data_IF_405099233046
#
_entry.id   IF_405099233046
#
_cell.length_a   1.000
_cell.length_b   1.000
_cell.length_c   1.000
_cell.angle_alpha   90.00
_cell.angle_beta   90.00
_cell.angle_gamma   90.00
#
_symmetry.space_group_name_H-M   'P 1'
#
loop_
_entity.id
_entity.type
_entity.pdbx_description
1 polymer ?
#
# COMPACT_ATOMS: atom_id res chain seq x y z
N UNK A 1 -12.42 0.14 -47.00
CA UNK A 1 -12.94 -0.20 -45.96
C UNK A 1 -12.27 -1.64 -44.84
N UNK A 2 -11.14 -1.64 -44.54
CA UNK A 2 -10.94 -2.88 -43.91
C UNK A 2 -10.21 -2.31 -42.34
N UNK A 3 -10.90 -3.55 -41.73
CA UNK A 3 -10.48 -3.48 -40.19
C UNK A 3 -9.60 -3.42 -39.85
N UNK A 4 -9.00 -3.14 -38.78
CA UNK A 4 -7.87 -2.99 -38.48
C UNK A 4 -8.00 -3.76 -36.43
N UNK A 5 -7.84 -4.90 -36.57
CA UNK A 5 -8.35 -5.26 -34.79
C UNK A 5 -6.83 -5.57 -34.44
N UNK A 6 -6.08 -4.59 -33.43
CA UNK A 6 -4.99 -4.97 -32.87
C UNK A 6 -5.12 -6.04 -32.03
N UNK A 7 -4.60 -7.17 -31.65
CA UNK A 7 -4.27 -7.84 -31.02
C UNK A 7 -3.96 -7.44 -29.62
N UNK A 8 -4.36 -7.90 -28.35
CA UNK A 8 -4.16 -7.38 -26.79
C UNK A 8 -3.26 -8.77 -26.42
N UNK A 9 -3.00 -9.59 -26.94
CA UNK A 9 -2.19 -10.39 -26.24
C UNK A 9 -0.90 -10.58 -26.73
N UNK A 10 -0.29 -9.73 -26.02
CA UNK A 10 1.66 -10.29 -25.60
C UNK A 10 1.74 -9.81 -25.29
N UNK A 11 2.08 -9.27 -23.44
CA UNK A 11 2.46 -8.69 -22.54
C UNK A 11 2.53 -9.03 -21.32
N UNK A 12 2.64 -10.31 -20.91
CA UNK A 12 2.58 -11.23 -19.55
C UNK A 12 3.54 -12.08 -19.89
N UNK A 13 4.87 -11.70 -19.43
CA UNK A 13 6.03 -12.50 -19.43
C UNK A 13 5.58 -13.19 -17.95
N UNK A 14 6.08 -14.50 -17.58
CA UNK A 14 5.69 -15.20 -16.57
C UNK A 14 6.35 -15.10 -15.13
N UNK A 15 5.57 -14.09 -14.44
CA UNK A 15 5.76 -13.92 -12.88
C UNK A 15 5.91 -14.90 -12.11
N UNK A 16 6.45 -15.58 -11.42
CA UNK A 16 6.72 -16.71 -10.54
C UNK A 16 6.43 -15.58 -9.45
N UNK A 17 5.43 -15.90 -8.51
CA UNK A 17 4.96 -15.12 -6.84
C UNK A 17 5.74 -16.17 -5.82
N UNK A 18 5.98 -15.80 -4.75
CA UNK A 18 6.73 -16.29 -3.65
C UNK A 18 5.30 -16.29 -2.21
N UNK A 19 5.75 -17.14 -1.31
CA UNK A 19 5.03 -17.73 -0.44
C UNK A 19 3.92 -16.23 0.04
N UNK A 20 4.27 -14.90 -0.14
CA UNK A 20 3.64 -13.89 0.53
C UNK A 20 3.09 -13.19 -0.65
N UNK A 21 2.70 -13.86 -1.90
CA UNK A 21 2.33 -12.95 -2.92
C UNK A 21 2.80 -12.37 -4.12
N UNK A 22 4.21 -11.69 -3.43
CA UNK A 22 5.10 -10.95 -3.99
C UNK A 22 5.69 -11.53 -5.43
N UNK A 23 6.43 -11.47 -6.31
CA UNK A 23 7.08 -12.01 -7.62
C UNK A 23 8.12 -12.78 -7.45
N UNK A 24 8.43 -13.86 -7.18
CA UNK A 24 9.69 -14.44 -6.91
C UNK A 24 10.23 -14.27 -7.65
N UNK A 25 11.56 -13.27 -7.75
CA UNK A 25 12.31 -12.67 -8.43
C UNK A 25 13.93 -13.60 -8.24
N UNK A 26 14.26 -13.56 -9.60
CA UNK A 26 15.92 -14.62 -9.15
C UNK A 26 16.86 -13.75 -9.48
N UNK A 27 17.19 -14.49 -7.76
CA UNK A 27 18.77 -13.63 -7.75
C UNK A 27 19.74 -13.63 -8.77
N UNK A 28 19.24 -14.35 -9.56
CA UNK A 28 20.61 -14.24 -10.49
C UNK A 28 20.98 -12.90 -11.87
N UNK A 29 19.44 -13.04 -11.94
CA UNK A 29 19.33 -11.50 -12.98
C UNK A 29 20.08 -10.12 -12.46
N UNK A 30 20.42 -9.79 -11.06
CA UNK A 30 21.35 -8.88 -10.47
C UNK A 30 22.69 -8.73 -11.06
N UNK A 31 23.21 -9.28 -11.43
CA UNK A 31 24.59 -9.71 -11.98
C UNK A 31 25.45 -9.73 -13.60
N UNK A 32 24.30 -9.38 -14.42
CA UNK A 32 24.62 -9.70 -16.00
C UNK A 32 23.67 -8.73 -16.56
N UNK A 33 23.24 -6.97 -15.93
CA UNK A 33 22.74 -6.18 -16.93
C UNK A 33 24.16 -5.28 -17.29
N UNK A 34 24.79 -5.53 -18.04
CA UNK A 34 25.84 -4.52 -19.17
C UNK A 34 24.27 -3.29 -19.53
N UNK A 35 25.19 -1.94 -19.36
CA UNK A 35 24.26 -0.93 -20.02
C UNK A 35 23.76 -1.12 -20.98
N UNK A 36 22.65 -0.39 -21.42
CA UNK A 36 22.18 -0.56 -23.10
C UNK A 36 22.10 1.07 -23.59
N UNK A 37 21.80 0.99 -24.80
CA UNK A 37 22.20 2.21 -25.51
C UNK A 37 21.36 2.88 -25.34
N UNK A 38 19.94 2.50 -24.65
CA UNK A 38 19.05 3.47 -23.81
C UNK A 38 19.05 4.13 -22.76
N UNK A 39 20.20 3.78 -21.72
CA UNK A 39 20.66 4.09 -20.34
C UNK A 39 20.74 6.01 -21.06
N UNK A 40 21.85 5.76 -22.39
CA UNK A 40 22.44 6.71 -22.17
C UNK A 40 21.43 8.40 -23.06
N UNK A 41 20.82 7.53 -24.07
CA UNK A 41 20.01 8.41 -24.57
C UNK A 41 18.67 8.67 -23.45
N UNK A 42 18.48 8.60 -22.66
CA UNK A 42 17.35 9.37 -21.31
C UNK A 42 18.35 9.76 -20.97
N UNK A 43 19.79 9.87 -20.60
CA UNK A 43 20.48 11.23 -19.71
C UNK A 43 20.59 12.81 -20.81
N UNK A 44 20.87 12.63 -21.85
CA UNK A 44 20.67 13.25 -22.64
C UNK A 44 19.61 14.29 -23.15
N UNK A 45 18.18 13.18 -22.61
CA UNK A 45 17.09 14.08 -22.91
C UNK A 45 16.71 15.47 -21.37
N UNK A 46 16.85 14.82 -20.60
CA UNK A 46 17.45 15.14 -19.28
C UNK A 46 17.51 16.97 -19.14
N UNK A 47 18.65 16.54 -20.03
CA UNK A 47 19.34 18.40 -20.43
C UNK A 47 18.47 19.45 -21.47
N UNK A 48 17.70 19.17 -21.79
CA UNK A 48 17.09 20.16 -22.67
C UNK A 48 15.32 20.85 -21.79
N UNK A 49 15.29 20.78 -20.47
CA UNK A 49 13.95 21.45 -19.82
C UNK A 49 14.60 22.69 -19.13
N UNK A 50 15.78 23.39 -19.50
CA UNK A 50 16.27 24.52 -18.50
C UNK A 50 15.36 25.99 -18.85
N UNK A 51 14.26 25.82 -18.37
CA UNK A 51 13.74 27.02 -17.75
C UNK A 51 12.32 26.86 -17.05
N UNK A 52 11.53 25.96 -16.45
CA UNK A 52 10.89 25.97 -15.37
C UNK A 52 12.03 25.47 -13.70
N UNK A 53 11.76 26.54 -13.14
CA UNK A 53 12.85 26.35 -11.83
C UNK A 53 12.02 25.18 -11.55
N UNK A 54 13.03 24.15 -10.53
CA UNK A 54 12.90 22.82 -10.08
C UNK A 54 12.06 23.08 -8.98
N UNK A 55 10.67 22.64 -8.87
CA UNK A 55 9.44 22.76 -7.92
C UNK A 55 9.32 21.09 -7.89
N UNK A 56 9.38 20.40 -8.47
CA UNK A 56 9.65 19.03 -8.29
C UNK A 56 10.26 18.58 -6.70
N UNK A 57 9.68 18.08 -5.93
CA UNK A 57 10.63 17.26 -4.62
C UNK A 57 11.29 16.14 -5.28
N UNK A 58 10.59 15.19 -6.28
CA UNK A 58 11.36 14.15 -6.63
C UNK A 58 12.65 14.24 -7.02
N UNK A 59 12.39 15.80 -8.51
CA UNK A 59 13.81 15.82 -9.34
C UNK A 59 15.06 16.41 -7.61
N UNK A 60 14.11 17.15 -7.13
CA UNK A 60 15.81 17.85 -6.29
C UNK A 60 15.73 16.45 -5.42
N UNK A 61 15.43 15.74 -4.95
CA UNK A 61 15.57 14.42 -4.27
C UNK A 61 16.86 13.92 -5.10
N UNK A 62 15.89 13.10 -6.30
CA UNK A 62 16.96 12.62 -7.01
C UNK A 62 18.45 13.50 -7.25
N UNK A 63 18.52 14.37 -7.61
CA UNK A 63 19.65 14.94 -7.66
C UNK A 63 20.59 15.21 -6.57
N UNK A 64 19.78 15.54 -5.53
CA UNK A 64 20.53 15.62 -4.27
C UNK A 64 21.68 14.36 -3.78
N UNK A 65 20.65 12.75 -3.83
CA UNK A 65 21.70 11.58 -4.32
C UNK A 65 22.75 11.43 -4.85
N UNK A 66 22.04 11.85 -5.94
CA UNK A 66 23.25 11.95 -7.09
C UNK A 66 24.69 12.40 -6.95
N UNK A 67 25.03 13.33 -6.14
CA UNK A 67 26.41 13.69 -5.40
C UNK A 67 26.92 12.92 -4.99
N UNK A 68 26.36 11.88 -4.15
CA UNK A 68 27.07 10.87 -3.35
C UNK A 68 27.65 9.73 -4.58
N UNK A 69 29.27 9.55 -3.62
CA UNK A 69 29.86 8.80 -4.24
C UNK A 69 29.68 7.32 -4.12
N UNK A 70 29.25 6.29 -4.88
CA UNK A 70 29.28 5.01 -4.53
C UNK A 70 30.29 4.39 -4.05
N UNK A 71 30.42 3.25 -2.75
CA UNK A 71 31.40 3.00 -2.28
C UNK A 71 31.77 1.49 -3.36
N UNK A 72 33.21 1.32 -2.96
CA UNK A 72 33.73 0.16 -3.24
C UNK A 72 33.65 -0.98 -2.25
N UNK A 73 33.77 -2.46 -2.13
CA UNK A 73 33.33 -3.62 -1.18
C UNK A 73 34.72 -2.98 0.15
N UNK A 74 36.13 -2.66 -0.47
CA UNK A 74 37.16 -2.62 0.53
C UNK A 74 36.27 -1.36 1.51
N UNK A 75 35.94 -0.42 1.00
CA UNK A 75 35.49 0.84 1.57
C UNK A 75 33.98 0.66 2.30
N UNK A 76 32.85 -0.67 2.16
CA UNK A 76 31.87 -0.89 2.49
C UNK A 76 32.54 -1.25 3.75
N UNK A 77 33.29 -2.36 3.56
CA UNK A 77 33.67 -3.24 5.25
C UNK A 77 35.03 -1.99 6.00
N UNK A 78 35.25 -1.09 5.66
CA UNK A 78 36.13 0.24 6.08
C UNK A 78 34.95 0.96 7.27
N UNK A 79 34.27 1.51 6.60
CA UNK A 79 33.00 2.03 6.95
C UNK A 79 32.00 1.12 8.08
N UNK A 80 31.76 -0.26 7.32
CA UNK A 80 30.48 -0.48 8.71
C UNK A 80 31.14 -1.54 9.83
N UNK A 81 32.38 -1.59 9.72
CA UNK A 81 33.35 -1.79 11.55
C UNK A 81 33.23 -0.35 11.97
N UNK A 82 33.38 0.70 11.44
CA UNK A 82 33.23 2.00 12.36
C UNK A 82 31.85 2.31 12.53
N UNK A 83 30.90 2.36 11.54
CA UNK A 83 29.56 2.42 12.10
C UNK A 83 29.49 1.46 12.95
N UNK A 84 29.60 0.33 13.10
CA UNK A 84 29.31 -0.58 14.15
C UNK A 84 30.11 -0.32 15.85
N UNK A 85 31.35 0.17 15.55
CA UNK A 85 31.63 1.34 16.70
C UNK A 85 31.12 2.32 17.44
N UNK A 86 30.12 2.96 16.42
CA UNK A 86 29.53 4.13 16.83
C UNK A 86 29.83 5.05 16.33
N UNK A 87 30.58 5.14 14.93
CA UNK A 87 31.06 6.26 14.11
C UNK A 87 29.78 7.11 13.96
N UNK A 88 29.15 8.08 13.88
CA UNK A 88 28.01 8.86 13.02
C UNK A 88 28.41 9.13 11.67
N UNK A 89 29.61 9.35 11.00
CA UNK A 89 30.11 9.62 10.20
C UNK A 89 29.75 8.71 9.37
N UNK A 90 30.88 8.05 9.87
CA UNK A 90 30.68 6.29 8.53
C UNK A 90 29.23 5.66 8.64
N UNK A 91 28.18 6.01 9.28
CA UNK A 91 26.55 5.22 9.47
C UNK A 91 26.37 6.27 8.61
N UNK A 92 26.68 7.79 8.14
CA UNK A 92 25.83 8.94 7.27
C UNK A 92 26.39 8.54 5.88
N UNK A 93 27.49 7.99 5.61
CA UNK A 93 28.26 7.96 4.48
C UNK A 93 27.94 6.72 3.92
N UNK A 94 27.37 5.63 4.88
CA UNK A 94 26.83 4.35 4.10
C UNK A 94 25.49 4.22 3.49
N UNK A 95 24.90 5.15 4.23
CA UNK A 95 23.19 5.63 4.17
C UNK A 95 23.58 6.70 2.78
N UNK A 96 24.13 7.25 2.47
CA UNK A 96 23.92 8.95 1.41
C UNK A 96 24.69 7.30 0.04
N UNK A 97 25.59 7.02 0.49
CA UNK A 97 26.27 6.36 -0.84
C UNK A 97 25.19 5.04 -1.42
N UNK A 98 24.32 4.73 -0.48
CA UNK A 98 23.23 3.60 -0.68
C UNK A 98 21.60 4.41 -1.17
N UNK A 99 21.42 5.49 -1.04
CA UNK A 99 20.03 6.05 -0.93
C UNK A 99 20.12 6.09 -2.46
N UNK A 100 20.53 5.67 -3.81
CA UNK A 100 20.39 5.04 -5.11
C UNK A 100 19.82 3.67 -5.00
N UNK A 101 19.91 3.04 -4.38
CA UNK A 101 19.61 1.49 -4.12
C UNK A 101 18.18 1.29 -3.90
N UNK A 102 17.75 2.31 -2.75
CA UNK A 102 16.49 2.48 -2.27
C UNK A 102 15.54 2.96 -3.78
N UNK A 103 16.39 3.82 -4.35
CA UNK A 103 15.29 4.51 -5.28
C UNK A 103 14.78 3.81 -6.42
N UNK A 104 15.88 2.75 -6.50
CA UNK A 104 16.09 1.75 -7.96
C UNK A 104 14.83 0.35 -7.48
N UNK A 105 14.96 0.06 -5.71
CA UNK A 105 13.36 -0.96 -5.00
C UNK A 105 12.65 -0.19 -5.11
N UNK A 106 12.56 1.05 -4.71
CA UNK A 106 11.33 1.52 -4.78
C UNK A 106 10.63 1.90 -5.69
N UNK A 107 10.90 1.86 -7.26
CA UNK A 107 10.61 2.24 -8.12
C UNK A 107 9.35 0.84 -8.76
N UNK A 108 9.80 0.17 -8.02
CA UNK A 108 9.05 -1.29 -8.54
C UNK A 108 7.94 -1.71 -7.81
N UNK A 109 7.42 -1.06 -6.91
CA UNK A 109 6.54 -0.84 -5.61
C UNK A 109 5.67 0.23 -6.04
N UNK A 110 5.81 1.12 -7.13
CA UNK A 110 4.88 2.01 -7.58
C UNK A 110 3.52 1.50 -7.87
N UNK A 111 2.77 2.71 -7.87
CA UNK A 111 1.40 2.09 -8.49
C UNK A 111 0.55 1.03 -7.53
N UNK A 112 1.26 0.45 -6.36
CA UNK A 112 0.34 -0.09 -5.22
C UNK A 112 -0.67 0.67 -3.79
N UNK A 113 -0.45 1.73 -4.57
CA UNK A 113 -1.36 3.15 -3.63
C UNK A 113 -0.61 3.87 -2.88
N UNK A 114 1.12 3.66 -2.40
CA UNK A 114 1.37 4.99 -1.85
C UNK A 114 2.45 5.86 -2.91
N UNK A 115 2.26 6.86 -2.71
CA UNK A 115 3.50 8.05 -3.55
C UNK A 115 4.76 7.11 -3.61
N UNK A 116 5.40 7.74 -4.71
CA UNK A 116 6.98 7.02 -4.78
C UNK A 116 7.64 7.54 -3.68
N UNK A 117 7.36 8.82 -3.19
CA UNK A 117 8.38 9.39 -2.22
C UNK A 117 8.31 8.98 -0.79
N UNK A 118 6.65 8.46 -0.51
CA UNK A 118 7.00 7.26 0.72
C UNK A 118 7.08 6.26 0.62
N UNK A 119 7.01 5.49 -0.30
CA UNK A 119 7.87 4.23 -0.69
C UNK A 119 9.65 4.64 -0.58
N UNK A 120 10.00 5.49 -1.34
CA UNK A 120 11.24 6.16 -0.79
C UNK A 120 11.54 6.23 0.42
N UNK A 121 11.11 6.67 1.07
CA UNK A 121 11.23 7.25 2.89
C UNK A 121 11.22 5.80 3.82
N UNK A 122 10.03 4.82 3.31
CA UNK A 122 9.96 4.01 4.14
C UNK A 122 11.25 2.81 3.45
N UNK A 123 11.57 2.61 2.44
CA UNK A 123 12.75 2.18 1.93
C UNK A 123 14.24 2.86 2.41
N UNK A 124 14.03 3.80 2.98
CA UNK A 124 15.30 4.54 3.54
C UNK A 124 15.42 3.99 5.38
N UNK A 125 14.51 3.84 5.96
CA UNK A 125 13.89 3.29 7.24
C UNK A 125 14.86 1.81 7.40
N UNK A 126 14.51 1.00 6.42
CA UNK A 126 14.89 -0.40 5.73
C UNK A 126 16.40 -0.14 5.91
N UNK A 127 17.05 0.63 4.80
CA UNK A 127 18.26 0.98 4.68
C UNK A 127 18.83 1.63 5.67
N UNK A 128 18.43 2.12 6.89
CA UNK A 128 18.93 2.63 8.07
C UNK A 128 18.92 1.39 8.84
N UNK A 129 17.99 0.51 8.70
CA UNK A 129 18.22 -0.99 9.63
C UNK A 129 19.35 -2.05 9.18
N UNK A 130 18.95 -1.70 7.79
CA UNK A 130 20.11 -2.23 7.44
C UNK A 130 21.87 -2.48 7.56
N UNK A 131 22.01 -1.04 7.58
CA UNK A 131 23.53 -0.36 8.39
C UNK A 131 24.05 -0.89 9.78
N UNK A 132 22.39 -0.80 10.32
CA UNK A 132 23.11 -0.86 11.82
C UNK A 132 23.19 -2.60 12.09
N UNK A 133 22.48 -3.12 11.55
CA UNK A 133 22.55 -4.72 11.33
C UNK A 133 23.39 -5.45 10.80
N UNK A 134 24.13 -4.69 9.36
CA UNK A 134 25.36 -5.33 8.76
C UNK A 134 26.51 -5.74 9.41
N UNK A 135 26.67 -6.77 8.80
CA UNK A 135 28.09 -7.48 9.57
C UNK A 135 28.86 -7.80 8.43
N UNK A 136 30.36 -6.98 8.71
CA UNK A 136 31.11 -6.53 7.14
C UNK A 136 32.22 -8.55 7.12
N UNK A 137 31.87 -9.19 7.83
CA UNK A 137 32.90 -10.32 8.75
C UNK A 137 32.52 -11.19 7.59
N UNK A 138 31.07 -11.24 7.27
CA UNK A 138 30.68 -12.28 6.64
C UNK A 138 30.84 -12.77 5.20
N UNK A 139 31.45 -11.53 4.50
CA UNK A 139 31.93 -11.29 3.00
C UNK A 139 31.01 -11.50 2.02
N UNK A 140 29.85 -10.58 2.32
CA UNK A 140 28.78 -10.97 1.34
C UNK A 140 28.90 -9.20 1.39
N UNK A 141 28.45 -8.48 -0.06
CA UNK A 141 28.22 -6.73 -0.40
C UNK A 141 26.96 -6.56 0.70
N UNK A 142 27.05 -5.24 0.85
CA UNK A 142 26.19 -4.57 1.37
C UNK A 142 25.12 -4.62 0.89
N UNK A 143 25.07 -4.26 -0.51
CA UNK A 143 23.89 -4.05 -1.58
C UNK A 143 22.82 -5.25 -1.36
N UNK A 144 23.37 -6.50 -1.22
CA UNK A 144 23.13 -8.06 -1.00
C UNK A 144 21.75 -7.92 0.04
N UNK A 145 22.27 -7.91 1.12
CA UNK A 145 21.73 -7.44 2.44
C UNK A 145 20.93 -6.58 2.77
N UNK A 146 21.24 -5.19 2.40
CA UNK A 146 20.17 -3.85 2.24
C UNK A 146 19.02 -4.27 1.56
N UNK A 147 18.85 -4.95 0.21
CA UNK A 147 17.81 -5.36 -0.62
C UNK A 147 17.28 -5.89 0.43
N UNK A 148 16.98 -7.21 1.39
CA UNK A 148 15.97 -7.86 2.32
C UNK A 148 15.66 -6.95 2.90
N UNK A 149 16.27 -5.96 3.52
CA UNK A 149 15.70 -4.64 4.52
C UNK A 149 14.43 -3.85 4.00
N UNK A 150 15.36 -3.10 2.90
CA UNK A 150 14.58 -2.33 1.71
C UNK A 150 12.98 -2.94 1.29
N UNK A 151 13.44 -4.25 0.69
CA UNK A 151 11.95 -4.54 0.40
C UNK A 151 10.64 -4.76 1.59
N UNK A 152 11.50 -5.73 2.64
CA UNK A 152 10.67 -6.00 4.15
C UNK A 152 9.88 -4.67 4.50
N UNK A 153 10.84 -3.32 4.71
CA UNK A 153 10.02 -1.93 5.15
C UNK A 153 9.15 -1.59 4.07
N UNK A 154 9.32 -1.65 2.99
CA UNK A 154 8.54 -1.03 2.19
C UNK A 154 7.13 -1.87 1.78
N UNK A 155 7.43 -3.25 1.44
CA UNK A 155 6.07 -3.80 1.18
C UNK A 155 5.21 -4.04 2.68
N UNK A 156 5.84 -4.09 3.99
CA UNK A 156 5.32 -3.85 5.30
C UNK A 156 4.65 -2.42 5.56
N UNK A 157 4.96 -1.05 4.76
CA UNK A 157 4.17 0.10 4.55
C UNK A 157 3.06 0.14 3.88
N UNK A 158 3.39 -0.79 2.60
CA UNK A 158 2.20 -0.87 1.68
C UNK A 158 0.84 -1.51 2.44
N UNK A 159 1.35 -2.69 3.24
CA UNK A 159 0.49 -3.61 3.71
C UNK A 159 -0.61 -2.51 5.00
N UNK A 160 0.71 -1.82 5.62
CA UNK A 160 -0.15 -0.98 6.86
C UNK A 160 -1.13 0.26 6.47
N UNK A 161 -0.25 0.68 5.36
CA UNK A 161 -0.84 2.14 4.56
C UNK A 161 -1.47 2.63 3.77
N UNK A 162 -1.81 1.82 2.60
CA UNK A 162 -2.69 1.62 1.24
C UNK A 162 -3.69 1.69 1.82
N UNK A 163 -4.44 1.27 2.61
CA UNK A 163 -5.85 1.16 2.92
C UNK A 163 -6.04 2.11 4.46
N UNK A 164 -7.45 3.07 3.79
CA UNK A 164 -8.60 4.11 4.52
C UNK A 164 -8.00 3.39 6.13
N UNK A 165 -9.03 2.05 6.12
CA UNK A 165 -9.52 1.18 7.15
C UNK A 165 -8.22 -0.08 7.07
N UNK A 166 -7.61 0.97 8.16
CA UNK A 166 -6.05 -0.17 8.40
C UNK A 166 -6.69 -2.22 8.69
N UNK A 167 -6.12 -2.83 7.82
CA UNK A 167 -5.91 -3.76 8.19
C UNK A 167 -4.96 -4.13 9.12
N UNK A 168 -5.15 -5.77 10.21
CA UNK A 168 -3.91 -6.04 10.09
C UNK A 168 -3.31 -6.83 9.50
N UNK A 169 -1.86 -6.89 9.48
CA UNK A 169 -0.92 -7.73 8.64
C UNK A 169 -1.26 -9.48 8.33
N UNK A 170 -2.05 -9.83 9.20
CA UNK A 170 -2.09 -11.38 8.78
C UNK A 170 -3.07 -11.56 7.97
N UNK A 171 -3.97 -10.88 8.44
CA UNK A 171 -5.41 -10.21 7.31
C UNK A 171 -5.19 -10.10 6.21
N UNK A 172 -4.22 -9.04 5.71
CA UNK A 172 -3.71 -8.88 4.39
C UNK A 172 -3.44 -9.96 3.66
N UNK A 173 -2.03 -10.99 4.77
CA UNK A 173 -1.82 -12.07 3.85
C UNK A 173 -2.12 -12.89 3.34
N UNK A 174 -3.25 -13.52 4.57
CA UNK A 174 -4.44 -14.28 4.05
C UNK A 174 -5.24 -14.07 2.83
N UNK A 175 -6.15 -12.28 2.38
CA UNK A 175 -6.74 -12.05 1.87
C UNK A 175 -5.58 -12.36 0.41
N UNK A 176 -4.15 -12.06 0.41
CA UNK A 176 -3.75 -12.08 -0.84
C UNK A 176 -3.11 -13.58 -1.25
N UNK A 177 -4.08 -14.87 -0.22
CA UNK A 177 -3.33 -15.83 -0.61
C UNK A 177 -4.90 -16.07 -1.70
N UNK A 178 -6.20 -15.81 -0.82
CA UNK A 178 -7.44 -15.96 -1.53
C UNK A 178 -7.00 -15.46 -3.11
N UNK A 179 -7.03 -14.27 -3.23
CA UNK A 179 -6.77 -13.26 -4.58
C UNK A 179 -5.62 -13.79 -5.57
N UNK A 180 -4.96 -14.91 -4.91
CA UNK A 180 -4.04 -16.05 -5.46
C UNK A 180 -4.39 -17.05 -6.44
N UNK A 181 -5.21 -17.66 -5.21
CA UNK A 181 -6.07 -18.63 -5.88
C UNK A 181 -7.20 -18.32 -6.47
N UNK A 182 -8.27 -17.40 -6.41
CA UNK A 182 -9.06 -17.02 -7.47
C UNK A 182 -8.40 -16.45 -9.04
N UNK A 183 -6.80 -15.75 -8.98
CA UNK A 183 -6.64 -15.51 -10.23
C UNK A 183 -5.96 -16.86 -10.95
N UNK A 184 -5.21 -18.16 -10.01
CA UNK A 184 -5.00 -19.02 -10.41
C UNK A 184 -6.07 -20.23 -11.21
N UNK A 185 -7.48 -19.88 -10.10
CA UNK A 185 -8.51 -20.58 -10.41
C UNK A 185 -9.01 -19.81 -11.78
N UNK A 186 -9.09 -18.81 -11.66
CA UNK A 186 -9.64 -17.69 -12.88
C UNK A 186 -8.76 -18.30 -14.57
N UNK A 187 -7.29 -18.52 -14.24
CA UNK A 187 -7.01 -19.61 -15.64
C UNK A 187 -7.29 -20.26 -15.58
N UNK A 188 -8.26 -21.31 -14.68
CA UNK A 188 -8.44 -22.86 -15.31
C UNK A 188 -10.19 -22.80 -15.41
N UNK A 189 -10.57 -22.02 -15.18
CA UNK A 189 -12.07 -21.94 -15.31
C UNK A 189 -12.16 -20.33 -16.29
N UNK A 190 -13.16 -20.86 -17.49
CA UNK A 190 -13.31 -19.67 -18.09
C UNK A 190 -14.57 -18.74 -17.57
N UNK A 191 -14.07 -18.57 -16.24
CA UNK A 191 -15.42 -17.81 -15.60
C UNK A 191 -14.45 -17.22 -13.90
N UNK A 192 -14.99 -15.81 -13.71
CA UNK A 192 -14.62 -15.84 -12.12
C UNK A 192 -15.05 -16.61 -11.10
N UNK A 193 -13.89 -17.18 -10.06
CA UNK A 193 -14.75 -18.06 -9.15
C UNK A 193 -15.28 -17.45 -8.45
N UNK A 194 -16.05 -18.55 -7.99
CA UNK A 194 -17.01 -18.47 -6.30
C UNK A 194 -16.01 -18.32 -5.30
N UNK A 195 -17.01 -17.35 -4.03
CA UNK A 195 -16.22 -18.05 -3.04
C UNK A 195 -16.26 -19.19 -2.45
N UNK A 196 -17.08 -20.29 -3.23
CA UNK A 196 -17.24 -22.07 -3.01
C UNK A 196 -16.09 -22.32 -3.50
N UNK A 197 -15.88 -21.96 -4.74
CA UNK A 197 -14.55 -22.68 -5.23
C UNK A 197 -13.48 -22.39 -5.04
N UNK A 198 -13.28 -21.42 -4.29
CA UNK A 198 -12.16 -20.64 -3.26
C UNK A 198 -11.80 -21.25 -2.30
N UNK A 199 -13.05 -21.80 -1.58
CA UNK A 199 -12.65 -22.45 -0.81
C UNK A 199 -12.90 -24.16 -0.72
N UNK A 200 -13.08 -24.60 -1.58
CA UNK A 200 -12.76 -26.02 -2.25
C UNK A 200 -11.28 -25.51 -2.19
N UNK A 201 -10.72 -25.36 -3.27
CA UNK A 201 -9.78 -24.99 -3.55
C UNK A 201 -8.14 -24.96 -2.11
N UNK A 202 -8.76 -24.29 -1.39
CA UNK A 202 -7.90 -24.09 0.02
C UNK A 202 -8.29 -24.98 1.31
N UNK A 203 -9.46 -25.74 0.99
CA UNK A 203 -9.62 -26.38 1.92
C UNK A 203 -10.00 -25.62 3.25
N UNK A 204 -10.61 -24.62 3.18
CA UNK A 204 -11.27 -23.48 4.00
C UNK A 204 -12.80 -23.57 4.15
N UNK A 205 -13.35 -23.18 5.54
CA UNK A 205 -15.08 -22.54 5.21
C UNK A 205 -15.10 -21.62 3.95
N UNK A 206 -16.28 -21.55 3.46
CA UNK A 206 -17.11 -21.09 2.95
C UNK A 206 -17.08 -19.54 3.60
N UNK A 207 -17.90 -18.99 4.53
CA UNK A 207 -17.48 -18.31 5.51
C UNK A 207 -16.45 -17.74 5.59
N UNK A 208 -15.72 -18.12 6.02
CA UNK A 208 -13.72 -17.55 5.96
C UNK A 208 -13.86 -16.56 4.66
N UNK A 209 -14.22 -17.74 3.62
CA UNK A 209 -14.09 -16.67 2.39
C UNK A 209 -14.08 -15.87 1.87
N UNK A 210 -16.08 -15.71 1.68
CA UNK A 210 -16.79 -14.17 2.22
C UNK A 210 -16.31 -13.78 2.63
N UNK A 211 -15.96 -13.25 4.28
CA UNK A 211 -15.72 -12.53 5.38
C UNK A 211 -14.13 -11.45 4.75
N UNK A 212 -13.75 -12.14 3.90
CA UNK A 212 -12.59 -12.23 3.85
C UNK A 212 -12.36 -11.16 2.44
N UNK A 213 -13.79 -11.60 1.49
CA UNK A 213 -13.58 -10.75 0.40
C UNK A 213 -14.24 -9.87 0.56
N UNK A 214 -14.92 -10.00 1.71
CA UNK A 214 -15.65 -8.47 2.11
C UNK A 214 -15.09 -7.75 2.48
N UNK A 215 -13.79 -7.83 3.38
CA UNK A 215 -12.80 -6.83 3.81
C UNK A 215 -11.93 -6.25 2.91
N UNK A 216 -12.03 -7.00 1.27
CA UNK A 216 -11.06 -6.69 0.10
C UNK A 216 -11.80 -5.60 -0.27
N UNK A 217 -13.24 -4.81 -0.28
CA UNK A 217 -14.31 -3.78 -0.89
C UNK A 217 -13.66 -2.80 -1.09
N UNK A 218 -12.97 -2.03 -1.60
CA UNK A 218 -12.28 -0.58 -1.54
C UNK A 218 -13.66 0.38 -0.77
N UNK A 219 -12.81 1.69 -0.85
CA UNK A 219 -13.75 2.63 -0.09
C UNK A 219 -14.24 3.48 -1.13
N UNK A 220 -15.43 3.91 -1.36
CA UNK A 220 -15.73 5.08 -2.56
C UNK A 220 -15.66 6.43 -2.04
N UNK A 221 -15.20 7.48 -2.80
CA UNK A 221 -15.09 8.28 -2.74
C UNK A 221 -16.75 9.47 -2.35
N UNK A 222 -17.42 10.08 -1.58
CA UNK A 222 -18.74 10.69 -0.98
C UNK A 222 -18.36 11.58 -1.94
N UNK A 223 -17.41 12.37 -3.06
CA UNK A 223 -17.23 13.21 -3.43
C UNK A 223 -16.99 12.97 -5.24
N UNK A 224 -17.33 12.28 -5.16
CA UNK A 224 -17.49 11.57 -6.55
C UNK A 224 -17.99 11.55 -7.47
N UNK A 225 -18.64 12.43 -8.07
CA UNK A 225 -19.78 12.67 -9.20
C UNK A 225 -20.36 11.04 -9.54
N UNK A 226 -21.66 11.43 -9.72
CA UNK A 226 -22.56 9.95 -9.99
C UNK A 226 -22.91 10.43 -11.62
N UNK A 227 -22.48 9.48 -12.31
CA UNK A 227 -23.20 9.36 -14.03
C UNK A 227 -21.94 10.15 -14.98
N UNK A 228 -21.14 10.64 -14.87
CA UNK A 228 -20.81 11.80 -15.36
C UNK A 228 -20.59 13.25 -15.48
N UNK A 229 -22.01 13.57 -15.23
CA UNK A 229 -22.94 15.08 -14.42
C UNK A 229 -21.95 14.98 -13.30
N UNK A 230 -21.42 16.43 -13.46
CA UNK A 230 -20.24 16.54 -12.17
C UNK A 230 -21.83 17.28 -11.39
N UNK A 231 -22.94 17.49 -11.41
CA UNK A 231 -24.16 17.84 -10.60
C UNK A 231 -24.32 17.55 -9.33
N UNK A 232 -23.74 15.84 -9.26
CA UNK A 232 -24.51 15.38 -8.02
C UNK A 232 -23.21 14.28 -7.63
N UNK A 233 -23.00 14.76 -6.45
CA UNK A 233 -22.42 13.51 -5.79
C UNK A 233 -22.82 12.66 -4.56
N UNK A 234 -22.23 11.71 -4.25
CA UNK A 234 -23.18 10.54 -3.60
C UNK A 234 -23.52 11.11 -2.31
N UNK A 235 -22.88 12.08 -1.84
CA UNK A 235 -23.09 13.01 -0.61
C UNK A 235 -24.47 13.36 -1.00
N UNK A 236 -24.72 14.28 -1.83
CA UNK A 236 -26.48 14.55 -1.98
C UNK A 236 -27.42 13.82 -1.77
N UNK A 237 -27.12 12.58 -1.85
CA UNK A 237 -28.09 11.61 -1.87
C UNK A 237 -27.76 10.32 -0.64
N UNK A 238 -27.28 10.65 -0.20
CA UNK A 238 -26.97 9.92 1.28
C UNK A 238 -27.99 11.01 2.85
N UNK A 239 -28.81 10.53 2.81
CA UNK A 239 -30.00 10.97 4.33
C UNK A 239 -28.42 10.86 5.57
N UNK A 240 -29.16 11.95 6.13
CA UNK A 240 -28.50 11.30 8.30
C UNK A 240 -29.52 10.37 8.62
N UNK A 241 -29.32 9.21 8.47
CA UNK A 241 -29.88 8.27 9.44
C UNK A 241 -29.97 8.17 11.30
N UNK A 242 -29.25 8.95 11.56
CA UNK A 242 -29.12 9.42 13.06
C UNK A 242 -29.97 10.62 13.22
N UNK A 243 -30.70 11.51 12.67
CA UNK A 243 -31.51 12.44 12.60
C UNK A 243 -32.70 12.08 12.48
N UNK A 244 -33.97 12.15 13.53
CA UNK A 244 -34.50 11.52 13.36
C UNK A 244 -35.14 12.82 12.40
N UNK A 245 -36.66 12.72 12.03
CA UNK A 245 -37.46 13.36 11.24
C UNK A 245 -38.02 13.93 12.09
N UNK A 246 -38.78 14.99 11.91
CA UNK A 246 -39.59 16.18 12.51
C UNK A 246 -41.00 15.23 12.96
N UNK A 247 -41.28 14.48 12.07
CA UNK A 247 -42.39 13.52 12.47
C UNK A 247 -42.23 12.45 13.46
N UNK A 248 -41.12 11.82 13.61
CA UNK A 248 -40.45 10.90 15.07
C UNK A 248 -40.23 11.79 16.10
N UNK A 249 -39.75 13.00 15.82
CA UNK A 249 -39.20 14.22 17.27
C UNK A 249 -40.58 14.79 18.08
N UNK A 250 -42.01 14.62 16.86
CA UNK A 250 -42.93 14.85 17.45
C UNK A 250 -43.92 13.99 17.87
N UNK A 251 -43.85 12.68 17.55
CA UNK A 251 -44.46 11.24 18.10
C UNK A 251 -43.92 11.19 19.08
N UNK A 252 -42.32 11.21 19.49
CA UNK A 252 -41.58 11.18 20.92
C UNK A 252 -42.14 12.03 21.70
N UNK A 253 -42.26 13.26 21.63
CA UNK A 253 -42.81 13.94 22.55
C UNK A 253 -44.05 14.10 22.91
N UNK A 254 -45.32 13.98 21.76
CA UNK A 254 -46.75 13.37 22.00
C UNK A 254 -47.07 12.35 23.53
N UNK A 255 -45.87 11.29 22.96
CA UNK A 255 -45.71 10.28 23.64
C UNK A 255 -45.40 10.83 25.16
N UNK A 256 -44.69 11.20 25.38
CA UNK A 256 -43.97 11.44 26.64
C UNK A 256 -44.89 12.73 27.71
N UNK A 257 -45.52 13.29 26.43
CA UNK A 257 -46.68 14.06 27.30
C UNK A 257 -47.72 13.17 27.59
N UNK A 258 -48.39 12.32 26.88
CA UNK A 258 -49.16 11.45 27.16
C UNK A 258 -49.10 10.97 28.40
N UNK A 259 -47.45 9.86 28.09
CA UNK A 259 -47.27 9.43 29.91
C UNK A 259 -47.41 9.88 30.88
N UNK A 260 -46.91 11.21 30.61
CA UNK A 260 -47.03 12.53 32.08
C UNK A 260 -48.61 12.56 32.18
N UNK A 261 -49.68 12.99 31.36
CA UNK A 261 -50.83 13.01 31.31
C UNK A 261 -51.37 12.06 32.08
N UNK A 262 -51.15 10.55 31.89
CA UNK A 262 -51.37 9.31 32.55
C UNK A 262 -51.08 9.25 33.68
N UNK A 263 -49.44 9.63 34.09
CA UNK A 263 -48.86 9.56 35.70
C UNK A 263 -49.87 10.16 36.06
N UNK A 264 -50.54 11.77 35.90
CA UNK A 264 -51.05 12.32 36.79
C UNK A 264 -52.86 11.80 37.44
N UNK A 265 -52.71 10.89 36.73
CA UNK A 265 -54.58 10.14 36.74
C UNK A 265 -53.89 8.99 37.77
N UNK A 266 -53.12 8.98 38.00
CA UNK A 266 -52.58 7.71 39.20
C UNK A 266 -52.43 8.24 40.77
N UNK A 267 -52.73 7.90 41.58
CA UNK A 267 -52.47 8.70 42.87
C UNK A 267 -51.07 8.79 43.28
N UNK A 268 -50.88 10.32 44.04
CA UNK A 268 -49.38 10.96 44.33
C UNK A 268 -48.58 9.87 44.40
N UNK A 269 -48.53 8.92 45.59
CA UNK A 269 -47.60 7.74 45.68
C UNK A 269 -46.88 6.60 45.00
N UNK A 270 -48.28 6.74 44.08
CA UNK A 270 -47.80 5.64 42.42
C UNK A 270 -47.12 6.07 41.61
N UNK A 271 -47.64 7.32 41.23
CA UNK A 271 -46.71 8.28 39.96
C UNK A 271 -45.57 8.88 41.03
N UNK A 272 -44.95 8.88 42.10
CA UNK A 272 -43.84 9.21 42.38
C UNK A 272 -42.71 7.96 42.55
N UNK A 273 -43.12 7.06 42.76
CA UNK A 273 -42.41 5.60 42.86
C UNK A 273 -42.19 4.92 41.34
N UNK A 274 -42.98 5.43 40.18
CA UNK A 274 -43.07 5.43 39.15
C UNK A 274 -42.35 6.28 37.91
N UNK A 275 -41.64 7.55 38.74
CA UNK A 275 -40.92 8.65 37.88
C UNK A 275 -39.76 8.74 38.61
N UNK A 276 -39.51 7.86 39.62
CA UNK A 276 -38.20 7.51 39.94
C UNK A 276 -37.57 6.69 39.46
#
# INVERSE_FOLDING_TARGET
MSQNTLKVHDLNEDAEFDENGVEVFDEKALVEEEPSDNDLAEEELLSQGATQRVLDATQLYLGEIGYSPLLTAEEEVYFARRALRGDVASRRRMIESNLRLVVKIARRYGNRGLALLDLIEEGNLGLIRAVEKFDPERGFRFSTYATWWIRQTIERAIMNQTRTIRLPIHIVKELNVYLRTARELSHKLDHEPSAEEIAEQLDKPVDDVSRMLRLNERITSVDTPLGGDSEKALLDILADEKENGPEDTTQDDDMKQSIVKWLFELNAKQREVLAR
#
